data_IF_823526663252
#
_entry.id   IF_823526663252
#
_cell.length_a   1.000
_cell.length_b   1.000
_cell.length_c   1.000
_cell.angle_alpha   90.00
_cell.angle_beta   90.00
_cell.angle_gamma   90.00
#
_symmetry.space_group_name_H-M   'P 1'
#
loop_
_entity.id
_entity.type
_entity.pdbx_description
1 polymer ?
#
# COMPACT_ATOMS: atom_id res chain seq x y z
N UNK A 1 -14.94 10.42 -28.35
CA UNK A 1 -14.08 10.23 -27.29
C UNK A 1 -13.40 11.52 -27.05
N UNK A 2 -13.24 12.43 -26.34
CA UNK A 2 -12.57 12.90 -25.97
C UNK A 2 -11.29 12.95 -25.52
N UNK A 3 -10.17 11.86 -26.45
CA UNK A 3 -8.90 11.58 -26.03
C UNK A 3 -8.56 11.24 -24.89
N UNK A 4 -7.24 11.36 -24.88
CA UNK A 4 -6.08 10.96 -24.06
C UNK A 4 -6.39 12.45 -22.90
N UNK A 5 -5.93 12.21 -21.52
CA UNK A 5 -5.58 13.21 -20.59
C UNK A 5 -4.59 13.44 -19.84
N UNK A 6 -3.56 13.58 -19.46
CA UNK A 6 -2.46 13.66 -18.30
C UNK A 6 -2.79 14.17 -16.86
N UNK A 7 -2.60 13.11 -16.17
CA UNK A 7 -3.04 13.72 -14.97
C UNK A 7 -1.99 13.49 -13.78
N UNK A 8 -1.78 14.85 -13.08
CA UNK A 8 -0.49 14.23 -12.21
C UNK A 8 -0.86 14.81 -10.59
N UNK A 9 -0.81 13.46 -10.26
CA UNK A 9 -0.76 13.58 -8.83
C UNK A 9 0.05 13.75 -7.73
N UNK A 10 0.42 14.75 -7.34
CA UNK A 10 1.30 15.52 -6.52
C UNK A 10 1.08 14.49 -5.23
N UNK A 11 1.80 13.13 -4.61
CA UNK A 11 1.78 12.32 -3.78
C UNK A 11 3.64 12.72 -3.31
N UNK A 12 3.30 11.76 -1.66
CA UNK A 12 5.02 11.93 -1.22
C UNK A 12 4.98 9.97 -0.72
N UNK A 13 6.18 9.93 -0.43
CA UNK A 13 6.71 8.26 -0.23
C UNK A 13 7.19 8.30 0.91
N UNK A 14 6.30 7.85 2.18
CA UNK A 14 6.57 8.20 3.41
C UNK A 14 8.21 7.60 3.97
N UNK A 15 8.29 6.40 3.33
CA UNK A 15 9.14 5.63 3.46
C UNK A 15 10.51 5.45 2.31
N UNK A 16 11.83 5.18 2.37
CA UNK A 16 12.51 4.97 2.06
C UNK A 16 12.23 4.31 0.28
N UNK A 17 13.25 4.65 -1.08
CA UNK A 17 13.14 4.02 -1.94
C UNK A 17 12.94 2.73 -1.84
N UNK A 18 13.76 1.78 -0.92
CA UNK A 18 13.60 0.74 -0.49
C UNK A 18 13.90 -0.05 0.65
N UNK A 19 13.98 -0.92 0.64
CA UNK A 19 14.74 -1.47 2.19
C UNK A 19 16.15 -1.38 2.05
N UNK A 20 16.43 -1.09 1.56
CA UNK A 20 18.29 -1.01 1.46
C UNK A 20 18.54 0.36 1.44
N UNK A 21 17.57 1.58 1.65
CA UNK A 21 17.92 2.82 0.91
C UNK A 21 17.72 3.85 2.52
N UNK A 22 19.36 4.31 2.61
CA UNK A 22 19.09 4.66 4.22
C UNK A 22 18.55 6.27 4.16
N UNK A 23 18.15 6.48 3.00
CA UNK A 23 17.55 7.71 3.01
C UNK A 23 18.19 9.37 3.20
N UNK A 24 19.68 9.56 2.88
CA UNK A 24 20.26 10.40 3.23
C UNK A 24 20.34 11.52 2.26
N UNK A 25 19.15 11.53 1.45
CA UNK A 25 19.04 12.83 0.69
C UNK A 25 17.65 13.72 1.16
N UNK A 26 17.02 13.28 2.09
CA UNK A 26 16.12 14.23 2.31
C UNK A 26 16.02 14.18 3.73
N UNK A 27 15.24 15.76 4.19
CA UNK A 27 15.39 16.08 5.51
C UNK A 27 14.21 15.11 6.15
N UNK A 28 13.98 14.82 7.77
CA UNK A 28 13.22 14.00 8.32
C UNK A 28 12.32 15.39 8.36
N UNK A 29 12.08 16.48 8.66
CA UNK A 29 11.27 17.31 9.08
C UNK A 29 10.62 17.46 7.64
N UNK A 30 11.13 17.53 6.99
CA UNK A 30 9.83 17.77 5.34
C UNK A 30 9.23 16.09 5.24
N UNK A 31 9.70 14.74 5.51
CA UNK A 31 8.96 13.81 5.94
C UNK A 31 7.64 14.33 6.65
N UNK A 32 8.34 14.76 7.86
CA UNK A 32 6.85 14.39 9.10
C UNK A 32 5.92 15.51 8.77
N UNK A 33 6.30 16.63 7.68
CA UNK A 33 5.23 17.66 7.61
C UNK A 33 4.26 17.19 6.05
N UNK A 34 5.09 16.06 5.58
CA UNK A 34 4.16 15.51 4.54
C UNK A 34 3.33 14.51 4.88
N UNK A 35 3.72 13.76 6.02
CA UNK A 35 2.27 12.77 6.90
C UNK A 35 1.89 13.40 7.36
N UNK A 36 1.88 14.60 7.94
CA UNK A 36 0.35 15.57 8.40
C UNK A 36 -0.42 15.56 7.22
N UNK A 37 -0.09 15.55 5.90
CA UNK A 37 -1.15 15.75 4.70
C UNK A 37 -1.31 14.21 4.16
N UNK A 38 -1.21 13.09 5.02
CA UNK A 38 -1.74 11.97 4.66
C UNK A 38 -3.02 11.65 4.17
N UNK A 39 -3.31 10.97 3.24
CA UNK A 39 -4.56 10.70 2.57
C UNK A 39 -5.63 10.47 3.95
N UNK A 40 -5.21 9.29 4.59
CA UNK A 40 -6.09 8.63 5.94
C UNK A 40 -6.42 9.53 6.55
N UNK A 41 -5.66 10.50 7.23
CA UNK A 41 -5.68 11.64 8.20
C UNK A 41 -6.29 13.03 7.76
N UNK A 42 -5.92 13.19 6.39
CA UNK A 42 -7.04 14.49 5.85
C UNK A 42 -8.27 13.77 5.25
N UNK A 43 -8.74 12.49 5.12
CA UNK A 43 -10.22 11.70 5.10
C UNK A 43 -10.71 11.99 6.25
N UNK A 44 -10.13 11.23 7.10
CA UNK A 44 -10.85 10.44 8.12
C UNK A 44 -11.39 12.07 9.72
N UNK A 45 -10.22 13.41 9.32
CA UNK A 45 -11.23 14.38 10.30
C UNK A 45 -12.29 14.56 9.63
N UNK A 46 -12.47 14.86 8.55
CA UNK A 46 -14.14 15.19 7.43
C UNK A 46 -15.34 14.36 7.34
N UNK A 47 -14.60 13.39 7.57
CA UNK A 47 -16.03 12.26 7.86
C UNK A 47 -16.40 12.41 9.97
N UNK A 48 -14.99 12.45 10.28
CA UNK A 48 -15.71 12.57 11.80
C UNK A 48 -16.71 13.72 12.19
N UNK A 49 -15.93 15.15 11.41
CA UNK A 49 -16.75 16.25 11.60
C UNK A 49 -18.18 15.95 11.18
N UNK A 50 -18.80 14.99 10.26
CA UNK A 50 -19.78 15.03 9.46
C UNK A 50 -20.61 13.93 10.14
N UNK A 51 -20.55 13.44 11.41
CA UNK A 51 -20.89 12.37 11.99
C UNK A 51 -20.94 11.09 10.93
N UNK A 52 -20.51 11.05 9.33
CA UNK A 52 -20.29 9.56 8.76
C UNK A 52 -19.43 8.76 9.16
N UNK A 53 -18.22 9.06 10.42
CA UNK A 53 -17.62 7.76 11.14
C UNK A 53 -17.01 8.24 12.43
N UNK A 54 -17.24 7.26 13.50
CA UNK A 54 -16.90 7.50 14.98
C UNK A 54 -15.46 6.97 15.11
N UNK A 55 -14.85 7.18 15.96
CA UNK A 55 -13.26 6.51 16.52
C UNK A 55 -13.54 5.37 16.43
N UNK A 56 -14.81 4.45 16.99
CA UNK A 56 -14.47 3.43 17.29
C UNK A 56 -14.70 2.61 15.82
N UNK A 57 -15.39 2.98 14.75
CA UNK A 57 -15.53 3.04 13.37
C UNK A 57 -13.72 2.56 12.74
N UNK A 58 -13.14 3.86 12.83
CA UNK A 58 -12.19 3.94 12.50
C UNK A 58 -11.37 3.17 13.29
N UNK A 59 -11.24 3.07 14.44
CA UNK A 59 -10.08 1.51 15.11
C UNK A 59 -10.55 0.51 14.91
N UNK A 60 -11.89 0.35 14.29
CA UNK A 60 -12.38 -1.13 13.94
C UNK A 60 -11.91 -1.47 12.98
N UNK A 61 -11.47 -0.60 11.69
CA UNK A 61 -11.13 -0.95 10.22
C UNK A 61 -9.74 -1.08 10.28
N UNK A 62 -8.78 -0.02 11.58
CA UNK A 62 -7.37 -0.54 11.47
C UNK A 62 -6.96 -1.94 11.92
N UNK A 63 -8.23 -2.15 12.80
CA UNK A 63 -7.77 -3.54 13.50
C UNK A 63 -8.15 -4.73 12.43
N UNK A 64 -9.32 -4.55 11.77
CA UNK A 64 -9.26 -5.31 10.59
C UNK A 64 -8.44 -5.51 9.37
N UNK A 65 -7.66 -4.15 9.06
CA UNK A 65 -6.75 -4.92 8.08
C UNK A 65 -5.31 -5.17 8.58
N UNK A 66 -4.97 -4.42 9.50
CA UNK A 66 -3.93 -5.55 10.13
C UNK A 66 -4.04 -6.81 10.42
N UNK A 67 -5.62 -7.15 11.15
CA UNK A 67 -5.98 -8.68 10.65
C UNK A 67 -5.44 -9.33 9.26
N UNK A 68 -5.88 -8.43 8.39
CA UNK A 68 -6.40 -9.34 7.49
C UNK A 68 -4.28 -9.20 6.69
N UNK A 69 -3.92 -8.03 6.91
CA UNK A 69 -2.28 -8.14 6.55
C UNK A 69 -1.64 -9.42 7.24
N UNK A 70 -2.00 -9.42 8.68
CA UNK A 70 -0.92 -10.69 9.57
C UNK A 70 -1.26 -12.11 8.82
N UNK A 71 -3.11 -12.16 8.22
CA UNK A 71 -3.33 -13.34 7.82
C UNK A 71 -2.48 -13.96 6.36
N UNK A 72 -2.32 -12.69 5.85
CA UNK A 72 -1.64 -13.31 4.71
C UNK A 72 0.20 -13.08 4.46
N UNK A 73 0.26 -12.41 5.55
CA UNK A 73 2.03 -12.90 5.61
C UNK A 73 1.94 -14.36 6.08
N UNK A 74 1.28 -14.99 7.14
CA UNK A 74 1.19 -16.18 7.75
C UNK A 74 0.67 -16.89 6.66
N UNK A 75 0.32 -16.90 5.79
CA UNK A 75 -0.46 -17.33 4.52
C UNK A 75 1.11 -17.55 4.09
N UNK A 76 1.29 -16.80 3.37
CA UNK A 76 2.84 -16.58 2.82
C UNK A 76 3.79 -17.38 2.85
N UNK A 77 4.74 -17.38 4.60
CA UNK A 77 5.56 -17.58 4.92
C UNK A 77 5.49 -19.00 5.61
N UNK A 78 3.68 -20.09 5.30
CA UNK A 78 3.55 -21.27 5.52
C UNK A 78 3.31 -22.15 4.37
N UNK A 79 3.57 -21.43 3.09
CA UNK A 79 3.47 -21.85 1.79
C UNK A 79 4.61 -22.68 1.42
N UNK A 80 4.37 -23.65 0.61
CA UNK A 80 5.77 -24.56 0.35
C UNK A 80 6.32 -23.68 -0.67
N UNK A 81 7.50 -23.80 -1.05
CA UNK A 81 8.49 -23.20 -2.13
C UNK A 81 7.70 -24.06 -3.00
N UNK A 82 8.10 -23.01 -4.63
CA UNK A 82 7.72 -23.88 -5.90
C UNK A 82 8.47 -24.77 -6.27
N UNK A 83 8.23 -25.13 -6.66
CA UNK A 83 9.50 -26.62 -7.44
C UNK A 83 10.21 -26.09 -8.20
N UNK A 84 11.49 -26.21 -8.66
CA UNK A 84 12.38 -25.80 -9.51
C UNK A 84 11.90 -25.59 -10.70
N UNK A 85 11.22 -27.03 -10.85
CA UNK A 85 10.52 -27.56 -12.64
C UNK A 85 9.50 -26.50 -13.06
N UNK A 86 9.36 -25.47 -12.24
CA UNK A 86 7.92 -24.38 -12.50
C UNK A 86 8.84 -23.22 -12.92
N UNK A 87 10.05 -22.70 -12.70
CA UNK A 87 10.90 -22.10 -13.62
C UNK A 87 10.92 -21.03 -14.62
N UNK A 88 10.62 -21.81 -15.76
CA UNK A 88 10.22 -21.05 -16.99
C UNK A 88 8.84 -21.65 -17.77
N UNK A 89 8.08 -21.89 -16.47
CA UNK A 89 6.29 -22.15 -16.34
C UNK A 89 5.93 -20.05 -16.97
N UNK A 90 4.83 -20.22 -17.54
CA UNK A 90 4.49 -19.25 -18.37
C UNK A 90 5.21 -18.05 -19.30
N UNK A 91 6.47 -18.34 -19.44
CA UNK A 91 7.59 -17.56 -20.75
C UNK A 91 6.98 -17.88 -21.84
N UNK A 92 6.36 -18.91 -22.31
CA UNK A 92 5.94 -19.30 -23.26
C UNK A 92 3.87 -19.12 -23.04
N UNK A 93 3.18 -19.22 -24.00
CA UNK A 93 2.13 -19.61 -24.16
C UNK A 93 1.91 -21.52 -23.80
N UNK A 94 1.38 -22.35 -23.22
CA UNK A 94 0.92 -23.45 -22.79
C UNK A 94 0.26 -23.40 -24.29
N UNK A 95 0.78 -24.56 -25.06
CA UNK A 95 1.40 -25.41 -25.97
C UNK A 95 -0.95 -25.81 -26.23
N UNK A 96 -1.26 -25.14 -26.90
CA UNK A 96 -2.77 -25.83 -27.05
C UNK A 96 -2.58 -27.78 -27.64
N UNK A 97 -2.99 -28.35 -26.71
CA UNK A 97 -2.62 -29.82 -27.29
C UNK A 97 -3.92 -30.03 -28.95
#
# INVERSE_FOLDING_TARGET
>A
GAGPSLLEMRTYRFRAHSMFDPQLYRDKAEVEAWQKKGPIITLTGPLKSLGLMTEDDYQRLEREANAEVDAAVQFAESSPWEPASDLERFVYAERES
#
